data_IF_895014731869
#
_entry.id   IF_895014731869
#
_cell.length_a   1.000
_cell.length_b   1.000
_cell.length_c   1.000
_cell.angle_alpha   90.00
_cell.angle_beta   90.00
_cell.angle_gamma   90.00
#
_symmetry.space_group_name_H-M   'P 1'
#
loop_
_entity.id
_entity.type
_entity.pdbx_description
1 polymer ?
#
# COMPACT_ATOMS: atom_id res chain seq x y z
N UNK A 1 -6.34 -19.27 8.33
CA UNK A 1 -6.76 -18.76 7.46
C UNK A 1 -7.59 -18.20 8.34
N UNK A 2 -7.77 -16.39 7.84
CA UNK A 2 -8.71 -15.95 8.53
C UNK A 2 -9.64 -15.31 7.53
N UNK A 3 -10.87 -15.28 7.97
CA UNK A 3 -12.07 -14.75 6.93
C UNK A 3 -13.36 -13.76 7.89
N UNK A 4 -13.37 -12.93 7.32
CA UNK A 4 -13.98 -11.62 8.11
C UNK A 4 -15.31 -10.82 6.99
N UNK A 5 -16.26 -10.94 7.44
CA UNK A 5 -16.84 -9.53 6.95
C UNK A 5 -16.65 -7.74 7.33
N UNK A 6 -16.73 -7.64 5.90
CA UNK A 6 -16.13 -6.25 6.38
C UNK A 6 -17.26 -5.50 4.94
N UNK A 7 -18.32 -4.63 5.78
CA UNK A 7 -18.85 -3.79 4.24
C UNK A 7 -18.01 -2.30 4.43
N UNK A 8 -18.56 -1.58 3.14
CA UNK A 8 -17.51 -0.63 2.70
C UNK A 8 -16.03 -0.79 2.33
N UNK A 9 -16.03 -2.26 2.08
CA UNK A 9 -14.46 -2.14 1.48
C UNK A 9 -14.40 -2.67 0.22
N UNK A 10 -13.82 -2.52 -1.23
CA UNK A 10 -13.24 -3.03 -2.16
C UNK A 10 -11.63 -3.19 -2.60
N UNK A 11 -10.73 -3.76 -2.62
CA UNK A 11 -9.65 -4.00 -2.69
C UNK A 11 -9.43 -3.48 -3.97
N UNK A 12 -10.07 -3.57 -5.53
CA UNK A 12 -9.96 -2.92 -5.94
C UNK A 12 -10.05 -1.54 -6.40
N UNK A 13 -10.59 -1.08 -5.81
CA UNK A 13 -10.50 0.59 -5.70
C UNK A 13 -9.54 0.79 -4.68
N UNK A 14 -9.69 0.46 -3.40
CA UNK A 14 -8.06 0.73 -2.97
C UNK A 14 -6.86 0.35 -3.57
N UNK A 15 -6.69 -0.64 -4.32
CA UNK A 15 -5.39 -0.89 -5.57
C UNK A 15 -5.33 0.48 -6.35
N UNK A 16 -6.46 0.92 -6.90
CA UNK A 16 -6.82 1.73 -8.39
C UNK A 16 -6.74 3.41 -7.55
N UNK A 17 -6.71 3.40 -6.52
CA UNK A 17 -7.24 4.98 -5.82
C UNK A 17 -5.25 5.54 -6.01
N UNK A 18 -4.57 5.04 -5.93
CA UNK A 18 -2.87 5.49 -6.11
C UNK A 18 -2.64 5.65 -4.77
N UNK A 19 -3.24 5.05 -3.59
CA UNK A 19 -2.59 5.05 -2.06
C UNK A 19 -1.50 3.81 -2.32
N UNK A 20 -1.63 3.08 -2.83
CA UNK A 20 -0.78 1.71 -2.86
C UNK A 20 0.40 1.26 -3.91
N UNK A 21 1.57 1.24 -3.89
CA UNK A 21 2.52 1.22 -4.69
C UNK A 21 3.29 -0.68 -4.67
N UNK A 22 3.20 -1.25 -3.27
CA UNK A 22 3.96 -2.21 -3.38
C UNK A 22 2.81 -3.47 -3.16
N UNK A 23 1.55 -3.52 -3.30
CA UNK A 23 0.87 -4.14 -3.67
C UNK A 23 0.85 -5.25 -4.92
N UNK A 24 0.68 -6.60 -4.92
CA UNK A 24 1.46 -7.39 -6.13
C UNK A 24 -0.59 -7.82 -6.39
N UNK A 25 -0.96 -7.75 -7.61
CA UNK A 25 -2.34 -8.01 -8.24
C UNK A 25 -2.24 -9.37 -8.86
N UNK A 26 -3.00 -10.26 -8.30
CA UNK A 26 -2.63 -11.57 -9.04
C UNK A 26 -3.88 -11.65 -9.69
N UNK A 27 -5.16 -11.23 -9.93
CA UNK A 27 -6.22 -10.59 -10.65
C UNK A 27 -7.53 -9.86 -9.60
N UNK A 28 -8.53 -9.43 -10.44
CA UNK A 28 -9.30 -8.91 -10.17
C UNK A 28 -10.20 -9.27 -7.96
N UNK A 29 -9.84 -8.52 -7.67
CA UNK A 29 -10.31 -8.86 -5.74
C UNK A 29 -9.66 -9.62 -5.31
N UNK A 30 -7.65 -10.00 -5.67
CA UNK A 30 -6.87 -10.84 -5.14
C UNK A 30 -5.77 -10.34 -5.37
N UNK A 31 -4.94 -10.50 -4.32
CA UNK A 31 -4.02 -9.68 -3.93
C UNK A 31 -2.52 -10.45 -3.26
N UNK A 32 -1.75 -10.12 -2.96
CA UNK A 32 -0.49 -10.28 -2.44
C UNK A 32 -0.20 -8.39 -1.86
N UNK A 33 -0.01 -8.36 -0.62
CA UNK A 33 0.37 -7.61 0.21
C UNK A 33 1.42 -7.34 0.68
N UNK A 34 3.02 -7.03 0.53
CA UNK A 34 3.85 -7.19 1.32
C UNK A 34 3.42 -5.94 2.53
N UNK A 35 4.58 -6.53 3.54
CA UNK A 35 4.35 -5.71 4.58
C UNK A 35 5.42 -6.28 5.35
N UNK A 36 6.52 -5.33 5.63
CA UNK A 36 7.99 -6.08 6.64
C UNK A 36 8.57 -7.46 5.90
N UNK A 37 8.94 -7.98 6.60
CA UNK A 37 9.73 -9.37 6.16
C UNK A 37 8.30 -10.64 5.70
N UNK A 38 6.73 -9.93 5.79
CA UNK A 38 6.05 -10.74 5.42
C UNK A 38 4.96 -10.31 4.31
N UNK A 39 3.93 -11.52 3.95
CA UNK A 39 3.29 -11.12 2.78
C UNK A 39 1.80 -11.59 3.01
N UNK A 40 0.57 -10.61 2.85
CA UNK A 40 -0.55 -11.22 3.00
C UNK A 40 -1.06 -11.68 1.69
N UNK A 41 -1.75 -12.41 1.73
CA UNK A 41 -2.62 -13.08 0.18
C UNK A 41 -4.00 -12.77 0.42
N UNK A 42 -4.85 -11.90 0.25
CA UNK A 42 -6.37 -11.28 0.54
C UNK A 42 -6.94 -11.68 -0.81
N UNK A 43 -7.64 -12.25 -0.73
CA UNK A 43 -8.95 -12.50 -1.69
C UNK A 43 -10.57 -11.62 -1.18
N UNK A 44 -10.95 -10.72 -2.05
CA UNK A 44 -12.39 -10.45 -1.88
C UNK A 44 -13.77 -11.12 -2.15
N UNK A 45 -14.19 -11.47 -1.68
CA UNK A 45 -15.75 -12.32 -2.39
C UNK A 45 -17.20 -11.66 -1.52
N UNK A 46 -17.70 -10.35 -2.53
CA UNK A 46 -18.32 -9.66 -2.08
C UNK A 46 -17.78 -8.80 -0.69
N UNK A 47 -18.58 -8.86 0.66
CA UNK A 47 -18.11 -8.00 1.65
C UNK A 47 -17.73 -9.30 2.40
N UNK A 48 -16.82 -10.39 1.83
CA UNK A 48 -16.28 -11.39 2.56
C UNK A 48 -14.46 -11.56 2.30
N UNK A 49 -13.76 -10.95 3.04
CA UNK A 49 -12.16 -10.99 2.76
C UNK A 49 -12.04 -12.25 3.38
N UNK A 50 -10.84 -13.08 2.72
CA UNK A 50 -10.18 -14.15 3.02
C UNK A 50 -9.05 -13.79 3.30
N UNK A 51 -7.85 -14.16 3.80
CA UNK A 51 -6.71 -13.64 4.41
C UNK A 51 -5.94 -15.04 4.18
N UNK A 52 -4.78 -14.81 4.09
CA UNK A 52 -3.63 -16.08 4.65
C UNK A 52 -2.82 -15.27 6.40
N UNK A 53 -3.45 -15.35 6.78
CA UNK A 53 -2.74 -14.89 8.64
C UNK A 53 -3.68 -15.45 9.42
N UNK A 54 -3.42 -15.69 10.89
CA UNK A 54 -3.89 -16.09 11.90
C UNK A 54 -4.66 -14.77 12.47
N UNK A 55 -5.28 -15.04 13.54
CA UNK A 55 -6.27 -14.23 14.15
C UNK A 55 -5.54 -13.41 14.71
N UNK A 56 -4.27 -13.84 15.48
CA UNK A 56 -3.63 -12.82 16.10
C UNK A 56 -2.77 -11.60 15.34
N UNK A 57 -2.35 -12.38 13.80
CA UNK A 57 -1.22 -11.28 13.17
C UNK A 57 -2.76 -10.23 12.26
N UNK A 58 -3.80 -11.02 12.15
CA UNK A 58 -4.98 -10.00 12.19
C UNK A 58 -5.24 -8.72 12.42
N UNK A 59 -5.25 -9.10 14.19
CA UNK A 59 -5.51 -8.00 15.31
C UNK A 59 -4.23 -7.45 15.58
N UNK A 60 -2.95 -7.69 15.09
CA UNK A 60 -2.03 -6.86 15.43
C UNK A 60 -1.43 -6.04 14.54
N UNK A 61 -1.27 -6.42 12.85
CA UNK A 61 -1.25 -5.73 11.92
C UNK A 61 -2.52 -5.39 10.73
N UNK A 62 -2.94 -6.05 10.56
CA UNK A 62 -3.89 -6.27 9.90
C UNK A 62 -5.08 -5.00 9.80
N UNK A 63 -5.95 -5.45 11.04
CA UNK A 63 -6.78 -4.46 11.40
C UNK A 63 -6.57 -3.09 11.43
N UNK A 64 -5.33 -2.48 12.12
CA UNK A 64 -5.21 -1.31 11.55
C UNK A 64 -4.95 -0.68 10.41
N UNK A 65 -4.25 -1.82 9.66
CA UNK A 65 -3.61 -1.58 8.13
C UNK A 65 -4.66 -1.12 7.02
N UNK A 66 -6.03 -1.81 7.43
CA UNK A 66 -7.23 -1.51 6.51
C UNK A 66 -7.95 -0.28 7.65
N UNK A 67 -7.66 -0.02 8.46
CA UNK A 67 -8.43 1.22 8.83
C UNK A 67 -10.17 0.38 9.66
N UNK A 68 -9.44 -0.82 10.37
CA UNK A 68 -10.64 -1.80 10.44
C UNK A 68 -11.74 -0.88 11.81
N UNK A 69 -11.19 -0.06 12.66
CA UNK A 69 -11.66 0.55 13.42
C UNK A 69 -12.57 2.26 13.20
N UNK A 70 -12.83 2.43 11.95
CA UNK A 70 -13.27 3.91 11.48
C UNK A 70 -14.90 3.20 10.59
N UNK A 71 -15.93 4.08 11.16
CA UNK A 71 -17.35 3.42 11.06
C UNK A 71 -17.68 4.23 9.26
N UNK A 72 -17.15 3.95 8.30
CA UNK A 72 -16.95 3.83 6.87
C UNK A 72 -18.39 3.90 6.17
N UNK A 73 -19.71 3.39 7.09
CA UNK A 73 -21.01 3.08 6.57
C UNK A 73 -21.24 5.36 7.27
N UNK A 74 -21.21 5.38 8.52
CA UNK A 74 -21.37 6.47 8.67
C UNK A 74 -20.75 7.45 7.71
N UNK A 75 -19.16 7.56 7.30
CA UNK A 75 -18.60 8.70 6.88
C UNK A 75 -19.59 8.92 5.50
N UNK A 76 -20.00 7.49 4.59
CA UNK A 76 -20.22 7.40 3.45
C UNK A 76 -21.57 8.12 3.83
N UNK A 77 -22.67 7.42 4.49
CA UNK A 77 -23.85 8.29 4.64
C UNK A 77 -23.99 9.61 4.85
N UNK A 78 -23.21 10.04 5.98
CA UNK A 78 -22.97 11.69 5.72
C UNK A 78 -22.34 11.86 4.56
N UNK A 79 -21.57 11.86 3.59
CA UNK A 79 -21.42 12.30 2.53
C UNK A 79 -22.23 12.80 1.33
N UNK A 80 -23.38 11.66 1.20
CA UNK A 80 -24.38 11.51 0.39
C UNK A 80 -25.27 12.30 0.84
N UNK A 81 -25.65 12.96 1.60
CA UNK A 81 -26.62 14.04 2.16
C UNK A 81 -25.76 15.67 2.20
N UNK A 82 -24.79 15.56 1.71
CA UNK A 82 -24.00 17.22 1.55
C UNK A 82 -24.71 17.37 0.46
N UNK A 83 -24.89 16.89 -1.30
CA UNK A 83 -25.52 16.98 -1.95
C UNK A 83 -25.71 16.57 -3.35
N UNK A 84 -26.19 16.52 -4.32
CA UNK A 84 -26.51 15.36 -5.86
C UNK A 84 -24.68 14.57 -6.13
N UNK A 85 -23.78 15.60 -6.15
CA UNK A 85 -22.39 15.45 -6.51
C UNK A 85 -21.87 14.64 -5.70
N UNK A 86 -21.83 15.40 -4.17
CA UNK A 86 -21.21 13.98 -2.89
C UNK A 86 -21.54 12.74 -3.07
N UNK A 87 -23.40 12.57 -3.30
CA UNK A 87 -23.61 11.45 -3.59
C UNK A 87 -22.96 10.96 -4.60
N UNK A 88 -23.01 10.99 -5.74
CA UNK A 88 -22.40 10.40 -6.78
C UNK A 88 -20.82 9.51 -6.71
N UNK A 89 -20.05 10.73 -5.79
CA UNK A 89 -18.82 10.50 -5.60
C UNK A 89 -18.88 9.46 -4.25
N UNK A 90 -19.35 9.41 -3.38
CA UNK A 90 -19.90 8.74 -1.98
C UNK A 90 -20.08 6.98 -2.80
N UNK A 91 -20.67 7.06 -3.70
CA UNK A 91 -21.59 5.75 -4.29
C UNK A 91 -20.60 5.27 -5.23
N UNK A 92 -19.77 6.18 -6.18
CA UNK A 92 -18.62 5.48 -6.86
C UNK A 92 -17.02 4.98 -5.73
N UNK A 93 -17.16 5.74 -4.65
CA UNK A 93 -15.74 5.42 -3.78
C UNK A 93 -16.24 4.68 -2.89
N UNK A 94 -17.34 4.40 -2.59
CA UNK A 94 -17.97 3.31 -1.38
C UNK A 94 -16.86 2.34 -0.66
N UNK A 95 -16.43 1.54 -1.15
CA UNK A 95 -15.34 0.89 -0.79
C UNK A 95 -13.56 1.30 -0.74
N UNK A 96 -13.63 2.47 -0.77
CA UNK A 96 -12.13 3.34 -0.94
C UNK A 96 -12.03 3.46 1.17
N UNK A 97 -10.53 2.78 1.42
CA UNK A 97 -10.47 2.80 2.99
C UNK A 97 -9.08 3.70 2.86
N UNK A 98 -8.75 4.27 3.59
CA UNK A 98 -7.48 5.08 3.70
C UNK A 98 -6.55 4.17 4.85
N UNK A 99 -5.62 3.52 4.24
CA UNK A 99 -4.85 2.07 4.73
C UNK A 99 -3.94 3.31 5.49
N UNK A 100 -3.30 2.95 6.85
CA UNK A 100 -2.13 2.99 8.00
C UNK A 100 -1.24 1.93 7.18
N UNK A 101 -0.62 2.51 6.38
CA UNK A 101 1.10 2.44 5.51
C UNK A 101 2.23 3.07 6.64
N UNK A 102 3.04 2.65 6.35
CA UNK A 102 4.53 2.93 6.79
C UNK A 102 4.80 4.20 6.79
N UNK A 103 4.78 5.13 7.63
CA UNK A 103 5.04 6.90 7.65
C UNK A 103 6.14 7.26 7.03
N UNK A 104 7.24 6.30 7.12
CA UNK A 104 8.32 6.39 6.11
C UNK A 104 8.10 6.49 4.79
N UNK A 105 7.46 5.33 4.06
CA UNK A 105 7.65 5.17 2.65
C UNK A 105 6.23 5.81 2.20
N UNK A 106 5.13 6.40 3.22
CA UNK A 106 4.47 7.53 2.55
C UNK A 106 5.38 9.02 2.15
N UNK A 107 5.72 9.28 3.00
CA UNK A 107 6.47 10.66 3.22
C UNK A 107 7.46 10.55 1.71
N UNK A 108 8.14 9.55 1.43
CA UNK A 108 9.03 9.30 0.60
C UNK A 108 8.34 8.96 -1.09
N UNK A 109 7.21 8.76 -0.83
CA UNK A 109 6.27 8.41 -2.11
C UNK A 109 5.39 9.72 -2.45
N UNK A 110 5.35 10.09 -1.36
CA UNK A 110 4.57 11.67 -1.60
C UNK A 110 5.84 12.82 -2.44
N UNK A 111 6.88 13.06 -1.78
CA UNK A 111 8.06 13.31 -2.61
C UNK A 111 7.86 13.01 -4.07
N UNK A 112 8.14 11.76 -4.44
CA UNK A 112 8.20 10.97 -5.76
C UNK A 112 7.20 11.50 -6.49
N UNK A 113 6.18 11.75 -5.52
CA UNK A 113 4.75 11.87 -6.39
C UNK A 113 4.53 13.24 -7.23
N UNK A 114 5.32 14.58 -7.22
CA UNK A 114 5.58 15.64 -7.46
C UNK A 114 6.07 16.27 -8.94
N UNK A 115 5.01 16.20 -9.58
CA UNK A 115 4.88 16.34 -11.65
C UNK A 115 5.34 15.26 -11.83
N UNK A 116 4.71 14.42 -11.63
CA UNK A 116 4.62 12.73 -12.20
C UNK A 116 3.48 12.03 -12.36
N UNK A 117 3.29 10.94 -12.65
CA UNK A 117 2.12 9.99 -12.54
C UNK A 117 2.16 8.69 -11.76
N UNK A 118 1.21 8.39 -11.84
CA UNK A 118 0.81 6.96 -10.83
C UNK A 118 1.88 5.45 -10.97
N UNK A 119 1.57 4.98 -12.39
CA UNK A 119 3.13 4.08 -13.05
C UNK A 119 4.28 4.83 -12.95
N UNK A 120 4.23 5.98 -13.03
CA UNK A 120 6.12 6.17 -12.87
C UNK A 120 6.65 6.46 -11.48
N UNK A 121 5.37 6.87 -10.28
CA UNK A 121 5.92 6.58 -8.63
C UNK A 121 5.97 5.27 -8.80
N UNK A 122 5.17 4.42 -8.99
CA UNK A 122 5.27 2.74 -9.06
C UNK A 122 6.77 2.47 -9.03
N UNK A 123 7.22 2.69 -9.89
CA UNK A 123 8.25 2.18 -10.73
C UNK A 123 9.70 2.97 -9.64
N UNK A 124 9.19 4.09 -9.62
CA UNK A 124 10.64 4.58 -8.83
C UNK A 124 10.32 4.27 -7.38
N UNK A 125 9.19 3.72 -6.44
CA UNK A 125 9.47 2.94 -5.14
C UNK A 125 9.85 1.60 -5.29
N UNK A 126 8.90 0.76 -5.99
CA UNK A 126 9.86 -0.21 -7.03
C UNK A 126 11.66 -0.64 -7.49
N UNK A 127 11.84 0.57 -7.51
CA UNK A 127 13.37 0.60 -7.81
C UNK A 127 14.02 1.04 -6.89
N UNK A 128 13.87 1.76 -5.70
CA UNK A 128 14.50 2.35 -4.28
C UNK A 128 14.46 1.09 -3.53
N UNK A 129 12.87 0.32 -3.36
CA UNK A 129 13.48 -0.78 -3.14
C UNK A 129 14.32 -2.43 -3.39
N UNK A 130 14.30 -2.26 -4.65
CA UNK A 130 15.30 -3.21 -5.47
C UNK A 130 16.27 -2.92 -4.68
N UNK A 131 16.90 -1.51 -4.82
CA UNK A 131 17.82 -1.56 -4.77
C UNK A 131 18.92 -0.66 -3.55
N UNK A 132 18.19 -0.73 -2.43
CA UNK A 132 18.19 -0.28 -1.22
C UNK A 132 17.61 -1.28 -0.01
N UNK A 133 16.35 -1.90 -0.60
CA UNK A 133 15.80 -2.76 0.46
C UNK A 133 16.43 -3.65 0.90
N UNK A 134 15.42 -4.99 1.44
CA UNK A 134 15.93 -6.22 2.00
C UNK A 134 14.76 -7.08 0.64
N UNK A 135 15.82 -7.74 0.61
CA UNK A 135 14.86 -9.17 -0.66
C UNK A 135 14.14 -10.09 0.43
N UNK A 136 13.21 -10.42 -0.01
CA UNK A 136 12.32 -11.31 1.01
C UNK A 136 11.54 -12.74 -0.36
N UNK A 137 11.72 -13.66 0.04
CA UNK A 137 10.86 -14.86 -0.43
C UNK A 137 9.98 -15.60 -0.17
N UNK A 138 8.76 -15.90 -0.30
CA UNK A 138 8.06 -16.76 0.24
C UNK A 138 7.05 -17.83 -0.73
N UNK A 139 6.37 -18.86 0.07
CA UNK A 139 6.12 -19.59 -1.43
C UNK A 139 4.82 -19.52 -0.35
N UNK A 140 3.81 -19.32 -1.20
CA UNK A 140 2.00 -18.96 -0.94
C UNK A 140 1.21 -19.97 -2.09
N UNK A 141 0.55 -20.96 -0.69
CA UNK A 141 -0.38 -21.75 -1.75
C UNK A 141 -1.16 -21.09 -2.92
N UNK A 142 -1.42 -21.90 -3.87
CA UNK A 142 -2.11 -21.57 -5.38
C UNK A 142 -1.69 -20.23 -5.98
N UNK A 143 -0.42 -19.48 -5.07
CA UNK A 143 0.31 -18.40 -5.92
C UNK A 143 2.00 -19.01 -6.60
N UNK A 144 2.35 -20.09 -5.59
CA UNK A 144 3.52 -20.26 -5.82
C UNK A 144 4.29 -19.46 -5.13
N UNK A 145 5.96 -19.46 -5.99
CA UNK A 145 6.86 -18.67 -5.02
C UNK A 145 6.51 -17.21 -5.63
N UNK A 146 6.61 -15.83 -4.52
CA UNK A 146 6.84 -14.60 -4.57
C UNK A 146 8.11 -14.14 -4.01
N UNK A 147 8.36 -12.78 -4.78
CA UNK A 147 9.69 -12.10 -4.42
C UNK A 147 9.37 -10.76 -4.06
N UNK A 148 9.53 -10.21 -3.23
CA UNK A 148 9.65 -8.51 -3.01
C UNK A 148 10.41 -8.05 -2.20
N UNK A 149 10.37 -6.90 -2.48
CA UNK A 149 11.39 -5.90 -1.36
C UNK A 149 11.37 -5.46 -0.52
N UNK A 150 11.23 -5.33 0.68
CA UNK A 150 10.87 -4.57 1.84
C UNK A 150 11.00 -2.71 1.45
N UNK A 151 10.71 -2.04 1.12
CA UNK A 151 11.00 -0.58 1.22
C UNK A 151 12.10 -0.27 2.62
N UNK A 152 13.09 0.32 2.10
CA UNK A 152 14.34 0.63 2.72
C UNK A 152 14.04 1.46 3.85
N UNK A 153 14.91 1.48 5.05
CA UNK A 153 15.00 2.54 5.84
C UNK A 153 15.61 3.99 5.55
N UNK A 154 15.73 5.14 6.34
CA UNK A 154 16.42 6.19 5.76
C UNK A 154 17.74 5.68 5.90
N UNK A 155 18.28 4.99 6.74
CA UNK A 155 19.86 4.65 7.04
C UNK A 155 20.56 4.07 5.54
N UNK A 156 19.73 2.62 5.69
CA UNK A 156 19.87 2.10 4.26
C UNK A 156 19.43 2.70 2.86
N UNK A 157 18.69 3.56 2.74
CA UNK A 157 18.73 4.76 1.51
C UNK A 157 20.28 5.76 1.54
N UNK A 158 20.46 6.29 2.88
CA UNK A 158 22.39 6.86 2.62
C UNK A 158 23.15 6.20 2.39
N UNK A 159 23.44 4.88 3.28
CA UNK A 159 24.25 4.01 2.79
C UNK A 159 24.08 3.26 1.72
N UNK A 160 23.34 3.46 0.45
CA UNK A 160 23.44 3.16 -0.68
C UNK A 160 22.98 4.55 -1.64
N UNK A 161 23.08 6.00 -1.29
CA UNK A 161 22.80 6.89 -2.24
C UNK A 161 23.52 6.68 -3.52
N UNK A 162 24.96 6.33 -4.33
CA UNK A 162 25.38 6.38 -5.18
C UNK A 162 24.56 5.31 -6.39
N UNK A 163 23.61 4.22 -5.52
CA UNK A 163 22.68 3.11 -6.37
C UNK A 163 21.79 3.65 -7.24
N UNK A 164 20.99 4.85 -6.29
CA UNK A 164 19.86 5.66 -6.62
C UNK A 164 20.10 6.05 -8.21
N UNK A 165 21.34 6.72 -8.63
CA UNK A 165 21.14 7.22 -9.58
C UNK A 165 20.69 6.10 -10.89
N UNK A 166 20.78 4.69 -10.81
CA UNK A 166 20.28 3.29 -11.11
C UNK A 166 18.13 3.86 -11.34
N UNK A 167 18.08 4.52 -9.95
CA UNK A 167 16.21 4.52 -10.04
C UNK A 167 15.53 5.78 -10.78
N UNK A 168 16.78 6.41 -11.80
CA UNK A 168 15.90 7.36 -12.29
C UNK A 168 14.96 8.56 -12.14
N UNK A 169 15.36 9.31 -10.63
CA UNK A 169 14.58 9.82 -9.83
C UNK A 169 14.71 11.09 -10.22
N UNK A 170 15.75 11.17 -11.23
CA UNK A 170 16.27 12.96 -11.56
C UNK A 170 15.95 13.76 -9.93
N UNK A 171 15.67 15.47 -10.36
CA UNK A 171 15.55 15.95 -8.85
C UNK A 171 15.87 15.53 -7.73
N UNK A 172 14.53 14.67 -7.79
CA UNK A 172 13.86 13.95 -6.74
C UNK A 172 15.01 13.31 -5.81
N UNK A 173 15.90 12.46 -6.36
CA UNK A 173 17.29 12.02 -5.86
C UNK A 173 17.80 13.13 -4.05
N UNK A 174 17.68 13.89 -4.77
CA UNK A 174 18.77 15.43 -3.92
C UNK A 174 17.34 15.26 -2.84
N UNK A 175 16.08 15.15 -3.01
CA UNK A 175 14.95 15.49 -2.44
C UNK A 175 14.95 14.46 -1.14
N UNK A 176 15.10 13.09 -2.10
CA UNK A 176 15.42 11.75 -0.96
C UNK A 176 16.06 11.71 0.06
N UNK A 177 17.64 11.90 -0.18
CA UNK A 177 18.82 12.32 -0.08
C UNK A 177 18.22 12.62 2.08
N UNK A 178 17.84 14.65 1.74
CA UNK A 178 17.88 15.41 2.30
C UNK A 178 16.59 14.62 3.36
N UNK A 179 15.43 14.00 2.83
CA UNK A 179 14.55 13.83 3.83
C UNK A 179 15.35 12.34 4.89
N UNK A 180 16.12 12.08 4.43
CA UNK A 180 16.75 10.98 5.14
C UNK A 180 17.96 11.39 6.16
N UNK A 181 18.48 12.21 5.68
CA UNK A 181 19.78 13.13 6.57
C UNK A 181 18.27 14.15 7.78
N UNK A 182 17.73 14.67 7.54
CA UNK A 182 16.70 15.20 8.36
C UNK A 182 16.12 14.07 9.20
N UNK A 183 15.92 13.04 9.08
CA UNK A 183 15.12 11.68 10.04
C UNK A 183 16.39 10.92 11.02
N UNK A 184 17.73 10.85 10.27
CA UNK A 184 18.69 10.43 11.17
C UNK A 184 19.41 10.59 11.88
#
# INVERSE_FOLDING_TARGET
MFVIQVPYINLDQIYESGQVFSWIKLRDSKYVIPFGNQALKIEQQKERLIMSCTDEQFYEIWYNYFDMGTDYLEINYSARRIDEYMKICANRGSGVRILHQDLFEMIITFALATATNIPRIKAMVESISQVCGIEHKQSMREVGRITWYEFPSPEAILENQDKLDKCKLGYRKDIIIGLCQDIV
#
